data_IF_016657666186
#
_entry.id   IF_016657666186
#
_cell.length_a   1.000
_cell.length_b   1.000
_cell.length_c   1.000
_cell.angle_alpha   90.00
_cell.angle_beta   90.00
_cell.angle_gamma   90.00
#
_symmetry.space_group_name_H-M   'P 1'
#
loop_
_entity.id
_entity.type
_entity.pdbx_description
1 polymer ?
#
# COMPACT_ATOMS: atom_id res chain seq x y z
N UNK A 1 -17.12 -97.60 57.68
CA UNK A 1 -16.87 -97.26 58.67
C UNK A 1 -15.69 -96.84 58.28
N UNK A 2 -15.35 -95.51 58.53
CA UNK A 2 -14.28 -94.39 59.43
C UNK A 2 -12.67 -94.79 59.29
N UNK A 3 -11.81 -93.50 58.99
CA UNK A 3 -10.80 -92.89 58.95
C UNK A 3 -9.75 -92.86 57.76
N UNK A 4 -9.67 -91.60 57.16
CA UNK A 4 -8.79 -90.88 57.53
C UNK A 4 -7.21 -90.60 57.80
N UNK A 5 -6.94 -90.48 56.74
CA UNK A 5 -5.10 -90.86 56.89
C UNK A 5 -4.90 -88.51 56.47
N UNK A 6 -4.41 -87.48 56.76
CA UNK A 6 -3.75 -87.00 56.18
C UNK A 6 -2.31 -87.33 55.72
N UNK A 7 -1.93 -86.42 54.20
CA UNK A 7 -0.74 -85.78 54.70
C UNK A 7 -0.28 -85.25 53.18
N UNK A 8 -0.30 -84.03 52.47
CA UNK A 8 0.34 -83.37 51.40
C UNK A 8 -0.37 -82.41 50.88
N UNK A 9 1.61 -82.17 51.35
CA UNK A 9 2.47 -81.44 50.96
C UNK A 9 2.12 -79.88 50.74
N UNK A 10 3.02 -78.82 51.56
CA UNK A 10 3.18 -77.48 51.67
C UNK A 10 3.66 -76.83 49.80
N UNK A 11 3.97 -76.54 49.29
CA UNK A 11 4.51 -75.86 47.99
C UNK A 11 5.40 -74.33 48.55
N UNK A 12 6.21 -74.26 48.16
CA UNK A 12 7.15 -72.91 48.38
C UNK A 12 6.72 -72.42 46.96
N UNK A 13 6.26 -71.11 47.23
CA UNK A 13 6.29 -70.24 46.17
C UNK A 13 7.12 -69.08 46.43
N UNK A 14 8.03 -69.13 45.03
CA UNK A 14 9.63 -68.68 44.86
C UNK A 14 8.90 -67.34 43.99
N UNK A 15 8.69 -66.11 44.47
CA UNK A 15 8.18 -64.97 43.50
C UNK A 15 9.41 -64.58 42.81
N UNK A 16 9.50 -64.84 41.95
CA UNK A 16 10.69 -64.32 41.02
C UNK A 16 10.86 -62.86 40.30
N UNK A 17 11.14 -61.57 41.21
CA UNK A 17 10.94 -60.40 40.69
C UNK A 17 11.90 -60.03 39.50
N UNK A 18 11.42 -59.82 38.41
CA UNK A 18 12.19 -59.49 37.16
C UNK A 18 11.90 -57.92 37.64
N UNK A 19 13.10 -57.24 37.89
CA UNK A 19 13.64 -55.83 37.48
C UNK A 19 13.76 -55.56 36.24
N UNK A 20 12.64 -54.90 35.57
CA UNK A 20 13.49 -54.07 34.28
C UNK A 20 14.69 -53.06 34.21
N UNK A 21 15.39 -53.23 33.19
CA UNK A 21 16.85 -52.17 33.20
C UNK A 21 16.46 -50.87 32.91
N UNK A 22 17.08 -50.37 33.55
CA UNK A 22 16.81 -48.37 33.58
C UNK A 22 17.09 -48.30 31.57
N UNK A 23 15.99 -47.21 31.54
CA UNK A 23 15.90 -47.37 30.46
C UNK A 23 16.97 -45.68 29.68
N UNK A 24 17.65 -46.10 29.13
CA UNK A 24 18.68 -44.56 28.04
C UNK A 24 17.74 -44.06 27.83
N UNK A 25 17.98 -42.33 27.96
CA UNK A 25 17.30 -41.59 27.74
C UNK A 25 18.09 -41.13 26.17
N UNK A 26 17.07 -40.50 25.18
CA UNK A 26 17.23 -40.25 24.32
C UNK A 26 17.94 -39.13 24.09
N UNK A 27 19.21 -38.81 22.65
CA UNK A 27 19.85 -37.62 22.79
C UNK A 27 19.10 -36.36 22.73
N UNK A 28 18.65 -35.77 22.86
CA UNK A 28 18.33 -34.25 22.31
C UNK A 28 17.98 -33.99 21.10
N UNK A 29 16.54 -33.93 20.13
CA UNK A 29 16.87 -33.54 18.64
C UNK A 29 17.28 -32.24 18.30
N UNK A 30 18.50 -32.45 17.85
CA UNK A 30 19.00 -31.14 16.89
C UNK A 30 18.26 -30.54 16.39
N UNK A 31 18.14 -29.18 16.71
CA UNK A 31 17.51 -28.39 16.18
C UNK A 31 18.11 -27.77 14.77
N UNK A 32 17.59 -28.02 13.77
CA UNK A 32 18.34 -27.52 11.95
C UNK A 32 17.87 -25.85 12.07
N UNK A 33 19.33 -25.63 12.36
CA UNK A 33 19.04 -24.02 11.80
C UNK A 33 18.38 -23.36 10.99
N UNK A 34 17.63 -22.71 10.93
CA UNK A 34 16.85 -21.82 9.76
C UNK A 34 17.51 -21.27 8.70
N UNK A 35 16.89 -21.20 7.38
CA UNK A 35 18.11 -20.96 6.30
C UNK A 35 17.81 -19.97 6.02
N UNK A 36 19.12 -19.15 5.65
CA UNK A 36 19.48 -17.83 6.09
C UNK A 36 18.33 -16.71 5.21
N UNK A 37 17.49 -15.43 5.71
CA UNK A 37 16.53 -14.70 4.54
C UNK A 37 17.11 -14.06 3.16
N UNK A 38 16.25 -14.78 2.66
CA UNK A 38 16.55 -14.36 0.87
C UNK A 38 16.89 -13.03 0.90
N UNK A 39 17.99 -12.57 -0.02
CA UNK A 39 18.59 -11.42 -0.57
C UNK A 39 17.39 -10.10 -1.01
N UNK A 40 17.80 -9.26 -0.23
CA UNK A 40 16.28 -8.06 -0.56
C UNK A 40 16.68 -8.16 -2.59
N UNK A 41 15.62 -7.80 -2.67
CA UNK A 41 15.33 -7.56 -4.39
C UNK A 41 15.94 -6.52 -5.15
N UNK A 42 17.14 -6.41 -5.96
CA UNK A 42 17.81 -5.36 -6.39
C UNK A 42 16.72 -4.17 -6.68
N UNK A 43 16.97 -2.97 -6.39
CA UNK A 43 16.01 -2.10 -7.04
C UNK A 43 16.19 -1.68 -8.69
N UNK A 44 15.02 -1.84 -9.26
CA UNK A 44 14.17 -1.65 -10.64
C UNK A 44 14.75 -0.59 -10.93
N UNK A 45 16.12 -0.41 -12.27
CA UNK A 45 16.72 1.01 -12.72
C UNK A 45 15.10 1.48 -13.27
N UNK A 46 15.03 2.92 -12.55
CA UNK A 46 14.23 3.82 -13.73
C UNK A 46 14.34 4.63 -15.04
N UNK A 47 13.31 4.11 -15.95
CA UNK A 47 13.87 3.83 -17.13
C UNK A 47 14.40 5.75 -17.64
N UNK A 48 14.94 6.15 -18.41
CA UNK A 48 15.71 7.02 -18.82
C UNK A 48 14.57 8.22 -19.59
N UNK A 49 13.47 7.64 -20.06
CA UNK A 49 12.59 8.19 -20.68
C UNK A 49 11.32 8.17 -19.20
N UNK A 50 10.97 9.12 -19.22
CA UNK A 50 9.57 9.07 -18.04
C UNK A 50 8.33 8.68 -18.58
N UNK A 51 8.30 8.55 -19.99
CA UNK A 51 7.46 8.31 -20.62
C UNK A 51 6.91 6.63 -20.27
N UNK A 52 8.41 5.53 -19.91
CA UNK A 52 8.42 4.66 -19.75
C UNK A 52 8.21 4.25 -18.36
N UNK A 53 8.11 4.93 -17.59
CA UNK A 53 8.12 5.10 -15.88
C UNK A 53 6.11 3.92 -15.34
N UNK A 54 6.32 3.36 -14.37
CA UNK A 54 5.54 2.31 -14.49
C UNK A 54 4.35 3.59 -13.60
N UNK A 55 3.05 3.66 -13.46
CA UNK A 55 2.45 4.15 -13.23
C UNK A 55 2.29 4.03 -11.29
N UNK A 56 2.24 4.68 -10.67
CA UNK A 56 1.68 4.97 -9.80
C UNK A 56 0.72 4.06 -8.85
N UNK A 57 0.56 3.22 -8.00
CA UNK A 57 -0.47 2.27 -7.41
C UNK A 57 -1.47 3.19 -7.07
N UNK A 58 -2.87 3.07 -8.07
CA UNK A 58 -3.84 3.34 -7.98
C UNK A 58 -4.60 3.54 -9.16
N UNK A 59 -6.05 4.50 -8.83
CA UNK A 59 -7.42 4.20 -9.81
C UNK A 59 -7.39 5.40 -9.86
N UNK A 60 -8.01 6.17 -10.77
CA UNK A 60 -9.51 7.68 -10.29
C UNK A 60 -10.25 7.30 -10.12
N UNK A 61 -10.80 7.50 -9.62
CA UNK A 61 -12.69 8.08 -8.84
C UNK A 61 -13.11 9.09 -8.78
N UNK A 62 -14.07 9.36 -9.71
CA UNK A 62 -14.60 10.68 -9.97
C UNK A 62 -15.87 10.80 -8.74
N UNK A 63 -16.49 11.60 -8.27
CA UNK A 63 -17.30 11.98 -7.16
C UNK A 63 -17.81 13.37 -7.33
N UNK A 64 -19.26 13.48 -6.51
CA UNK A 64 -19.65 15.01 -6.57
C UNK A 64 -19.62 15.00 -4.85
N UNK A 65 -19.62 16.22 -3.87
CA UNK A 65 -19.95 16.58 -3.41
C UNK A 65 -20.73 18.02 -3.04
N UNK A 66 -21.05 18.46 -1.88
CA UNK A 66 -21.26 19.94 -1.48
C UNK A 66 -20.62 21.02 -2.08
N UNK A 67 -19.25 20.93 -2.01
CA UNK A 67 -18.79 22.00 -2.23
C UNK A 67 -18.23 21.79 -4.18
N UNK A 68 -18.78 20.77 -4.68
CA UNK A 68 -18.93 20.72 -6.46
C UNK A 68 -18.41 19.08 -6.46
N UNK A 69 -17.30 18.85 -7.44
CA UNK A 69 -16.91 17.54 -8.33
C UNK A 69 -15.31 17.63 -8.07
N UNK A 70 -15.29 16.42 -7.43
CA UNK A 70 -13.65 16.26 -7.31
C UNK A 70 -13.58 14.49 -7.96
N UNK A 71 -12.04 14.24 -8.30
CA UNK A 71 -11.06 13.22 -9.15
C UNK A 71 -10.53 12.47 -7.97
N UNK A 72 -10.35 11.84 -7.96
CA UNK A 72 -9.38 11.04 -6.70
C UNK A 72 -8.42 10.06 -7.21
N UNK A 73 -7.36 10.29 -7.35
CA UNK A 73 -6.31 9.38 -7.28
C UNK A 73 -5.49 8.64 -6.72
N UNK A 74 -5.25 7.15 -6.19
CA UNK A 74 -4.65 6.46 -5.31
C UNK A 74 -5.18 5.48 -5.49
N UNK A 75 -4.91 4.39 -3.88
CA UNK A 75 -5.35 3.02 -4.09
C UNK A 75 -6.74 2.88 -3.39
N UNK A 76 -6.78 1.19 -3.69
CA UNK A 76 -8.39 1.25 -2.87
C UNK A 76 -8.15 1.67 -1.62
N UNK A 77 -9.22 2.03 -0.92
CA UNK A 77 -9.54 2.23 0.61
C UNK A 77 -8.40 2.67 1.25
N UNK A 78 -7.32 3.46 0.78
CA UNK A 78 -6.57 4.51 1.27
C UNK A 78 -6.81 6.13 0.57
N UNK A 79 -6.28 6.86 1.72
CA UNK A 79 -6.76 8.30 1.25
C UNK A 79 -5.82 8.82 -0.38
N UNK A 80 -6.30 9.38 -1.03
CA UNK A 80 -5.56 9.87 -2.27
C UNK A 80 -4.66 10.46 -2.62
N UNK A 81 -3.44 9.90 -2.89
CA UNK A 81 -2.01 10.43 -3.06
C UNK A 81 -2.08 11.66 -4.07
N UNK A 82 -3.51 12.06 -5.46
CA UNK A 82 -3.19 13.53 -5.95
C UNK A 82 -4.83 13.37 -5.95
N UNK A 83 -5.30 14.78 -5.63
CA UNK A 83 -6.67 15.24 -5.84
C UNK A 83 -6.73 16.57 -6.89
N UNK A 84 -7.94 16.32 -7.80
CA UNK A 84 -8.75 17.32 -9.06
C UNK A 84 -9.76 17.87 -8.04
N UNK A 85 -9.77 18.97 -7.58
CA UNK A 85 -11.46 19.69 -6.71
C UNK A 85 -11.39 20.68 -7.61
N UNK A 86 -12.64 20.89 -7.84
CA UNK A 86 -13.62 21.44 -8.30
C UNK A 86 -13.79 21.98 -7.24
N UNK A 87 -13.98 23.68 -6.57
CA UNK A 87 -14.58 24.02 -5.73
C UNK A 87 -15.73 25.13 -6.75
N UNK A 88 -16.83 24.80 -6.44
CA UNK A 88 -18.11 25.40 -7.19
C UNK A 88 -18.16 27.11 -6.62
N UNK A 89 -18.23 27.38 -5.23
CA UNK A 89 -17.96 28.38 -4.03
C UNK A 89 -16.99 29.18 -4.33
N UNK A 90 -15.85 28.58 -4.92
CA UNK A 90 -14.39 29.42 -4.72
C UNK A 90 -14.56 29.66 -6.51
N UNK A 91 -14.97 29.11 -7.31
CA UNK A 91 -14.96 28.97 -8.68
C UNK A 91 -13.36 28.57 -9.43
N UNK A 92 -12.58 27.67 -8.52
CA UNK A 92 -11.48 27.25 -8.48
C UNK A 92 -10.93 25.75 -8.34
N UNK A 93 -10.36 25.29 -9.25
CA UNK A 93 -9.61 24.06 -9.44
C UNK A 93 -8.34 24.24 -8.60
N UNK A 94 -8.77 23.42 -7.72
CA UNK A 94 -7.42 22.74 -6.26
C UNK A 94 -6.92 21.38 -6.85
N UNK A 95 -5.99 21.40 -7.34
CA UNK A 95 -4.77 20.50 -7.24
C UNK A 95 -3.81 20.06 -6.27
N UNK A 96 -4.39 19.05 -5.27
CA UNK A 96 -3.74 19.16 -4.18
C UNK A 96 -3.14 17.61 -4.30
N UNK A 97 -2.05 17.40 -3.31
CA UNK A 97 -0.84 16.21 -3.29
C UNK A 97 -1.18 15.69 -1.43
N UNK A 98 -1.43 14.86 -1.44
CA UNK A 98 -0.80 14.05 -0.31
C UNK A 98 0.74 14.66 0.30
N UNK A 99 0.75 15.00 1.45
CA UNK A 99 2.12 15.78 2.02
C UNK A 99 1.96 16.97 3.04
N UNK A 100 2.81 17.23 3.59
CA UNK A 100 3.15 18.38 4.09
C UNK A 100 4.40 19.31 3.48
N UNK A 101 5.08 19.06 2.67
CA UNK A 101 5.91 19.59 2.26
C UNK A 101 5.31 21.06 0.92
N UNK A 102 5.89 22.04 1.41
CA UNK A 102 5.20 23.52 0.59
C UNK A 102 6.36 23.99 -0.47
N UNK A 103 6.74 22.99 -1.06
CA UNK A 103 7.60 23.05 -1.96
C UNK A 103 6.46 22.74 -3.67
N UNK A 104 7.05 24.11 -4.57
CA UNK A 104 5.82 23.63 -5.73
C UNK A 104 6.32 22.15 -6.27
N UNK A 105 4.46 21.94 -7.40
CA UNK A 105 4.88 20.61 -7.83
C UNK A 105 5.15 21.05 -9.30
N UNK A 106 5.46 20.19 -9.45
CA UNK A 106 6.24 20.79 -11.25
C UNK A 106 5.48 19.01 -11.63
N UNK A 107 4.18 19.54 -12.53
CA UNK A 107 3.62 19.20 -13.31
C UNK A 107 4.30 19.10 -15.13
N UNK A 108 4.50 17.65 -14.90
CA UNK A 108 4.98 17.54 -16.51
C UNK A 108 3.96 16.42 -17.64
N UNK A 109 3.73 16.72 -18.60
CA UNK A 109 3.15 16.08 -19.48
C UNK A 109 3.61 15.77 -20.70
N UNK A 110 2.71 15.15 -22.19
CA UNK A 110 3.30 15.31 -23.06
C UNK A 110 3.26 16.69 -23.96
N UNK A 111 2.96 17.70 -23.56
CA UNK A 111 2.95 19.48 -24.45
C UNK A 111 3.71 20.22 -23.56
N UNK A 112 3.84 20.53 -21.89
CA UNK A 112 4.35 21.31 -21.07
C UNK A 112 4.58 20.47 -19.93
N UNK A 113 5.59 21.28 -19.05
CA UNK A 113 6.52 21.22 -17.85
C UNK A 113 5.87 22.67 -17.25
N UNK A 114 5.34 22.77 -16.16
CA UNK A 114 5.21 23.89 -15.66
C UNK A 114 5.32 23.51 -13.85
N UNK A 115 6.39 24.17 -13.28
CA UNK A 115 5.88 24.52 -11.72
C UNK A 115 5.06 25.65 -11.51
N UNK A 116 4.01 24.66 -9.87
CA UNK A 116 3.27 25.42 -9.94
C UNK A 116 3.45 25.67 -8.37
N UNK A 117 3.15 26.69 -7.75
CA UNK A 117 3.42 27.17 -6.48
C UNK A 117 1.71 25.82 -5.24
N UNK A 118 2.38 25.71 -4.18
CA UNK A 118 1.15 24.99 -3.41
C UNK A 118 1.19 25.74 -2.04
N UNK A 119 0.03 25.50 -1.18
CA UNK A 119 0.08 25.78 -0.14
C UNK A 119 -0.60 24.85 0.77
N UNK A 120 -0.13 24.85 2.19
CA UNK A 120 -1.18 23.20 3.06
C UNK A 120 -2.28 23.70 2.93
N UNK A 121 -3.23 22.62 2.95
CA UNK A 121 -4.53 22.60 3.09
C UNK A 121 -4.74 22.40 4.75
N UNK A 122 -4.62 22.27 5.57
CA UNK A 122 -4.65 22.24 6.81
C UNK A 122 -5.71 21.00 6.93
N UNK A 123 -5.77 19.98 6.18
CA UNK A 123 -6.22 18.77 6.24
C UNK A 123 -5.82 17.79 7.00
N UNK A 124 -6.73 16.80 7.80
CA UNK A 124 -5.67 15.82 8.13
C UNK A 124 -6.49 14.55 7.77
N UNK A 125 -5.94 13.61 6.17
CA UNK A 125 -4.19 13.27 6.46
C UNK A 125 -3.46 15.06 6.09
N UNK A 126 -2.53 15.37 5.77
CA UNK A 126 -1.84 16.27 4.93
C UNK A 126 -2.10 16.32 3.36
N UNK A 127 -2.28 17.34 3.07
CA UNK A 127 -2.28 17.88 1.71
C UNK A 127 -1.44 19.15 1.48
N UNK A 128 -0.87 19.51 0.47
CA UNK A 128 -0.86 20.75 -0.05
C UNK A 128 -1.54 20.89 -1.51
N UNK A 129 -2.10 22.25 -1.85
CA UNK A 129 -2.58 22.51 -3.06
C UNK A 129 -2.55 23.27 -3.46
N UNK A 130 -2.20 23.04 -4.98
CA UNK A 130 -1.81 24.61 -6.46
C UNK A 130 -3.60 24.76 -6.35
N UNK A 131 -3.52 26.27 -6.35
CA UNK A 131 -4.87 26.50 -6.75
C UNK A 131 -4.79 27.13 -8.62
N UNK A 132 -5.62 26.88 -9.01
CA UNK A 132 -5.55 26.91 -10.63
C UNK A 132 -7.22 27.77 -11.26
N UNK A 133 -6.98 28.30 -12.29
CA UNK A 133 -8.19 29.05 -12.44
C UNK A 133 -8.87 28.07 -13.20
N UNK A 134 -10.50 27.74 -13.88
CA UNK A 134 -10.92 26.86 -14.69
C UNK A 134 -10.50 26.78 -16.01
N UNK A 135 -10.08 27.75 -16.73
CA UNK A 135 -9.34 27.82 -18.23
C UNK A 135 -7.97 27.44 -17.88
N UNK A 136 -7.17 27.49 -17.06
CA UNK A 136 -5.56 27.36 -16.79
C UNK A 136 -5.97 26.03 -17.85
N UNK A 137 -4.53 26.62 -19.10
CA UNK A 137 -4.36 25.74 -20.16
C UNK A 137 -3.51 24.59 -19.62
N UNK A 138 -3.27 24.54 -18.19
CA UNK A 138 -1.81 23.57 -17.57
C UNK A 138 -3.28 21.90 -17.48
N UNK A 139 -4.48 22.50 -16.87
CA UNK A 139 -5.70 21.47 -16.65
C UNK A 139 -5.58 20.80 -18.04
N UNK A 140 -6.50 21.05 -19.42
CA UNK A 140 -5.82 20.76 -20.60
C UNK A 140 -5.06 19.98 -21.02
N UNK A 141 -3.89 20.12 -20.59
CA UNK A 141 -2.51 19.44 -20.96
C UNK A 141 -1.96 18.19 -20.13
N UNK A 142 -3.10 18.23 -18.70
CA UNK A 142 -3.02 17.09 -17.92
C UNK A 142 -3.82 15.95 -18.60
N UNK A 143 -5.22 16.38 -19.27
CA UNK A 143 -6.20 15.72 -19.55
C UNK A 143 -6.14 15.30 -21.03
N UNK A 144 -5.39 15.56 -21.84
CA UNK A 144 -4.57 15.24 -22.98
C UNK A 144 -3.43 14.55 -23.25
N UNK A 145 -2.75 14.61 -22.05
CA UNK A 145 -1.59 13.81 -22.06
C UNK A 145 -1.46 12.34 -22.49
N UNK A 146 -0.46 12.01 -23.07
CA UNK A 146 -0.28 10.46 -24.20
C UNK A 146 -0.02 9.77 -22.90
N UNK A 147 -1.21 8.81 -22.34
CA UNK A 147 -1.38 8.02 -21.35
C UNK A 147 -1.44 8.20 -20.05
N UNK A 148 0.00 9.14 -19.89
CA UNK A 148 0.53 9.86 -18.44
C UNK A 148 0.76 11.12 -17.91
N UNK A 149 0.61 11.76 -17.34
CA UNK A 149 1.48 12.67 -16.43
C UNK A 149 2.44 12.24 -15.97
N UNK A 150 3.26 13.44 -15.32
CA UNK A 150 4.14 13.60 -14.08
C UNK A 150 3.35 14.22 -12.68
N UNK A 151 3.50 14.11 -11.98
CA UNK A 151 3.84 15.43 -10.44
C UNK A 151 4.42 14.92 -9.69
N UNK A 152 5.52 16.26 -9.81
CA UNK A 152 7.08 15.73 -8.81
C UNK A 152 7.32 16.63 -7.53
N UNK A 153 7.56 16.57 -6.72
CA UNK A 153 7.89 17.38 -5.82
C UNK A 153 8.89 17.04 -5.22
N UNK A 154 9.63 18.04 -4.62
CA UNK A 154 11.25 17.89 -4.00
C UNK A 154 10.86 17.26 -2.90
N UNK A 155 11.74 16.15 -2.50
CA UNK A 155 12.03 14.84 -1.27
C UNK A 155 10.78 13.91 -1.33
N UNK A 156 10.04 13.93 -2.28
CA UNK A 156 9.15 13.45 -2.61
C UNK A 156 9.33 12.10 -3.61
N UNK A 157 8.72 10.50 -4.08
CA UNK A 157 8.21 9.73 -5.12
C UNK A 157 7.73 11.18 -5.95
N UNK A 158 8.08 10.81 -7.24
CA UNK A 158 7.29 11.49 -8.80
C UNK A 158 6.32 10.31 -8.51
N UNK A 159 5.02 11.05 -8.36
CA UNK A 159 3.10 10.20 -8.58
C UNK A 159 3.48 10.80 -10.38
N UNK A 160 3.46 9.35 -11.26
CA UNK A 160 2.92 8.69 -12.40
C UNK A 160 1.08 8.34 -12.68
N UNK A 161 0.66 9.42 -12.81
CA UNK A 161 -0.79 9.44 -12.88
C UNK A 161 -1.02 9.06 -14.66
N UNK A 162 -2.31 8.68 -15.00
CA UNK A 162 -3.18 8.39 -16.17
C UNK A 162 -3.73 9.43 -16.50
N UNK A 163 -3.90 9.91 -17.63
CA UNK A 163 -4.59 11.21 -17.91
C UNK A 163 -6.11 10.77 -18.50
N UNK A 164 -6.71 10.55 -17.50
CA UNK A 164 -7.99 9.97 -17.72
C UNK A 164 -8.81 10.80 -17.85
N UNK A 165 -10.21 10.29 -18.18
CA UNK A 165 -11.63 11.35 -18.38
C UNK A 165 -11.97 11.92 -17.15
N UNK A 166 -11.51 11.47 -15.72
CA UNK A 166 -11.70 12.05 -14.66
C UNK A 166 -11.61 13.67 -14.85
N UNK A 167 -10.34 14.17 -14.79
CA UNK A 167 -9.57 15.21 -15.35
C UNK A 167 -10.72 16.47 -15.61
N UNK A 168 -10.58 15.76 -16.77
CA UNK A 168 -11.31 16.87 -17.92
C UNK A 168 -13.04 16.92 -17.04
N UNK A 169 -13.42 16.18 -16.94
CA UNK A 169 -14.75 15.64 -16.39
C UNK A 169 -15.13 17.15 -14.87
N UNK A 170 -14.14 16.46 -14.14
CA UNK A 170 -13.68 18.10 -12.79
C UNK A 170 -13.17 19.93 -13.59
N UNK A 171 -12.86 19.69 -14.87
CA UNK A 171 -12.32 20.70 -15.43
C UNK A 171 -13.76 21.50 -16.07
N UNK A 172 -14.56 20.57 -16.52
CA UNK A 172 -15.71 21.00 -17.17
C UNK A 172 -16.81 21.09 -16.10
N UNK A 173 -17.33 20.64 -15.17
CA UNK A 173 -17.91 21.25 -14.09
C UNK A 173 -17.39 22.40 -13.70
N UNK A 174 -16.41 22.82 -13.45
CA UNK A 174 -15.96 24.09 -13.11
C UNK A 174 -15.72 25.25 -13.90
N UNK A 175 -16.15 25.23 -15.21
CA UNK A 175 -16.47 26.12 -16.04
C UNK A 175 -17.55 26.46 -16.37
N UNK A 176 -18.72 25.52 -15.84
CA UNK A 176 -20.65 25.76 -15.93
C UNK A 176 -20.88 25.72 -17.04
#
# INVERSE_FOLDING_TARGET
MVLARLAGLATLATIAGCVPPPRAEAPPPRTEAAPPPAPAPRPVPIAADWRDWPYSPGTWVYRRDARGSIALFGPANADAALTVRCDTGARQIYLSRAGSTATPLTIRTSSVTRAVPVQPTGSTPAYVAAALMPNDSLLEAMGFSRGRFVVQQAGLPPLVVPAWAEIERVTEDCRG
#
